data_IF_143198898342
#
_entry.id   IF_143198898342
#
_cell.length_a   1.000
_cell.length_b   1.000
_cell.length_c   1.000
_cell.angle_alpha   90.00
_cell.angle_beta   90.00
_cell.angle_gamma   90.00
#
_symmetry.space_group_name_H-M   'P 1'
#
loop_
_entity.id
_entity.type
_entity.pdbx_description
1 polymer ?
#
# COMPACT_ATOMS: atom_id res chain seq x y z
N UNK A 1 -6.26 -17.61 4.41
CA UNK A 1 -6.99 -18.06 5.81
C UNK A 1 -8.12 -19.24 5.92
N UNK A 2 -8.14 -19.95 5.13
CA UNK A 2 -9.26 -20.48 5.09
C UNK A 2 -8.80 -21.90 5.93
N UNK A 3 -8.35 -22.49 6.49
CA UNK A 3 -7.89 -23.25 7.46
C UNK A 3 -8.04 -23.02 9.02
N UNK A 4 -7.82 -21.33 9.13
CA UNK A 4 -7.83 -21.22 10.33
C UNK A 4 -9.18 -20.69 10.84
N UNK A 5 -10.20 -20.22 9.63
CA UNK A 5 -11.89 -20.23 9.97
C UNK A 5 -11.80 -21.52 10.49
N UNK A 6 -11.64 -22.85 9.53
CA UNK A 6 -12.58 -23.89 9.57
C UNK A 6 -11.84 -24.47 11.15
N UNK A 7 -10.83 -24.11 11.52
CA UNK A 7 -10.38 -24.72 12.94
C UNK A 7 -11.07 -24.05 14.03
N UNK A 8 -11.13 -22.71 13.59
CA UNK A 8 -12.16 -22.13 14.56
C UNK A 8 -13.65 -22.10 14.60
N UNK A 9 -14.56 -22.85 13.37
CA UNK A 9 -15.65 -23.18 13.42
C UNK A 9 -15.83 -24.44 14.08
N UNK A 10 -14.97 -25.69 14.19
CA UNK A 10 -14.87 -26.55 14.81
C UNK A 10 -14.68 -26.35 16.19
N UNK A 11 -14.11 -25.17 16.81
CA UNK A 11 -14.20 -25.31 17.96
C UNK A 11 -14.86 -24.98 19.21
N UNK A 12 -15.51 -25.87 20.33
CA UNK A 12 -16.64 -26.00 21.35
C UNK A 12 -16.71 -24.39 21.34
N UNK A 13 -17.90 -24.24 21.57
CA UNK A 13 -18.43 -22.96 21.82
C UNK A 13 -18.26 -22.00 23.08
N UNK A 14 -17.51 -22.77 23.75
CA UNK A 14 -17.27 -21.99 25.47
C UNK A 14 -15.75 -22.11 25.84
N UNK A 15 -15.56 -23.85 25.53
CA UNK A 15 -13.82 -23.88 26.20
C UNK A 15 -12.71 -24.13 25.04
N UNK A 16 -13.07 -24.07 23.72
CA UNK A 16 -12.87 -24.44 22.54
C UNK A 16 -11.33 -23.62 22.62
N UNK A 17 -10.37 -24.58 22.10
CA UNK A 17 -8.90 -24.06 21.93
C UNK A 17 -8.26 -24.57 20.67
N UNK A 18 -7.93 -24.09 20.02
CA UNK A 18 -6.95 -24.86 18.46
C UNK A 18 -5.31 -24.17 18.72
N UNK A 19 -4.62 -24.47 17.99
CA UNK A 19 -2.98 -24.49 17.60
C UNK A 19 -3.12 -24.99 16.06
N UNK A 20 -2.99 -23.60 15.03
CA UNK A 20 -2.31 -24.03 13.76
C UNK A 20 -1.27 -23.21 13.84
N UNK A 21 -0.40 -24.01 12.65
CA UNK A 21 0.95 -23.64 12.45
C UNK A 21 0.89 -22.78 10.72
N UNK A 22 1.02 -21.91 10.30
CA UNK A 22 1.36 -21.24 9.36
C UNK A 22 2.56 -20.78 8.80
N UNK A 23 2.76 -20.02 7.42
CA UNK A 23 4.09 -19.70 7.39
C UNK A 23 3.27 -17.59 7.61
N UNK A 24 4.34 -17.24 7.38
CA UNK A 24 4.89 -15.67 7.81
C UNK A 24 3.38 -14.95 6.93
N UNK A 25 2.86 -15.03 5.72
CA UNK A 25 1.46 -14.68 4.90
C UNK A 25 0.36 -13.76 5.44
N UNK A 26 -0.43 -14.68 6.64
CA UNK A 26 -1.43 -14.64 7.11
C UNK A 26 -1.65 -13.50 8.02
N UNK A 27 -0.24 -13.05 8.30
CA UNK A 27 0.24 -12.05 9.23
C UNK A 27 -0.28 -10.50 9.10
N UNK A 28 0.66 -10.46 7.43
CA UNK A 28 0.37 -9.40 6.86
C UNK A 28 -0.43 -8.99 5.14
N UNK A 29 -0.23 -10.29 4.40
CA UNK A 29 -0.73 -10.00 3.31
C UNK A 29 -2.26 -9.30 3.33
N UNK A 30 -2.35 -8.98 1.77
CA UNK A 30 -3.97 -8.76 1.79
C UNK A 30 -4.21 -6.90 1.69
N UNK A 31 -4.15 -6.14 0.85
CA UNK A 31 -5.02 -4.67 1.38
C UNK A 31 -5.99 -4.85 2.43
N UNK A 32 -6.56 -3.34 2.73
CA UNK A 32 -7.35 -3.04 3.45
C UNK A 32 -8.80 -3.61 3.49
N UNK A 33 -9.14 -3.34 2.18
CA UNK A 33 -10.41 -4.20 1.83
C UNK A 33 -10.38 -5.87 1.86
N UNK A 34 -8.93 -6.10 1.40
CA UNK A 34 -9.29 -7.62 1.31
C UNK A 34 -9.80 -8.78 2.11
N UNK A 35 -9.87 -9.85 1.93
CA UNK A 35 -10.39 -10.97 2.90
C UNK A 35 -9.04 -11.04 3.73
N UNK A 36 -7.90 -11.48 3.66
CA UNK A 36 -7.12 -11.67 4.58
C UNK A 36 -7.31 -10.72 5.57
N UNK A 37 -7.34 -9.35 5.32
CA UNK A 37 -7.31 -8.18 5.93
C UNK A 37 -8.59 -8.21 6.89
N UNK A 38 -9.94 -8.70 6.13
CA UNK A 38 -10.84 -8.66 6.89
C UNK A 38 -11.09 -9.66 8.09
N UNK A 39 -10.61 -10.99 7.54
CA UNK A 39 -10.75 -11.89 8.42
C UNK A 39 -9.67 -11.56 9.42
N UNK A 40 -8.44 -11.23 9.46
CA UNK A 40 -7.40 -10.48 10.82
C UNK A 40 -8.30 -10.07 11.55
N UNK A 41 -9.01 -8.73 11.20
CA UNK A 41 -9.87 -7.85 11.82
C UNK A 41 -10.53 -8.22 12.43
N UNK A 42 -11.81 -9.20 12.10
CA UNK A 42 -12.46 -10.13 12.55
C UNK A 42 -12.23 -10.75 13.63
N UNK A 43 -10.93 -11.70 13.93
CA UNK A 43 -10.24 -12.65 14.41
C UNK A 43 -9.80 -11.48 15.79
N UNK A 44 -9.42 -10.08 15.44
CA UNK A 44 -9.19 -9.31 16.57
C UNK A 44 -10.17 -9.18 17.15
N UNK A 45 -10.78 -8.50 16.62
CA UNK A 45 -12.35 -8.38 17.17
C UNK A 45 -13.11 -9.41 18.13
N UNK A 46 -13.30 -10.26 17.46
CA UNK A 46 -13.65 -11.25 18.11
C UNK A 46 -13.14 -11.56 19.42
N UNK A 47 -12.13 -10.98 19.73
CA UNK A 47 -10.54 -11.54 20.48
C UNK A 47 -10.65 -13.49 20.47
N UNK A 48 -10.19 -13.76 19.61
CA UNK A 48 -10.36 -14.98 19.22
C UNK A 48 -8.79 -15.51 19.35
N UNK A 49 -7.66 -14.46 18.92
CA UNK A 49 -6.16 -14.56 18.57
C UNK A 49 -5.55 -14.60 20.28
N UNK A 50 -5.18 -15.61 21.03
CA UNK A 50 -4.78 -15.55 22.21
C UNK A 50 -2.98 -15.72 21.85
N UNK A 51 -2.13 -16.20 21.11
CA UNK A 51 -1.08 -15.92 21.15
C UNK A 51 -0.57 -16.27 19.75
N UNK A 52 0.50 -15.32 19.07
CA UNK A 52 1.33 -15.60 17.96
C UNK A 52 2.77 -15.91 17.90
N UNK A 53 3.37 -17.43 18.08
CA UNK A 53 4.68 -17.48 18.24
C UNK A 53 5.26 -17.83 17.44
N UNK A 54 6.49 -17.36 16.76
CA UNK A 54 7.72 -17.47 15.90
C UNK A 54 8.12 -18.66 16.46
N UNK A 55 8.45 -19.69 15.26
CA UNK A 55 9.60 -20.59 15.14
C UNK A 55 10.51 -20.51 14.70
N UNK A 56 11.56 -21.40 14.84
CA UNK A 56 13.08 -21.22 14.09
C UNK A 56 12.70 -21.70 12.65
N UNK A 57 13.41 -20.70 11.76
CA UNK A 57 13.94 -21.51 10.27
C UNK A 57 14.14 -23.15 10.11
N UNK A 58 14.05 -23.41 9.30
CA UNK A 58 14.99 -24.36 8.90
C UNK A 58 14.29 -25.89 9.90
N UNK A 59 12.99 -25.93 10.19
CA UNK A 59 12.22 -26.63 11.44
C UNK A 59 11.69 -27.65 10.50
N UNK A 60 11.21 -27.73 8.84
CA UNK A 60 10.41 -28.94 8.25
C UNK A 60 11.46 -29.34 7.20
N UNK A 61 10.88 -30.67 7.45
CA UNK A 61 12.11 -31.12 5.79
C UNK A 61 12.11 -30.32 4.78
N UNK A 62 10.42 -29.68 3.67
CA UNK A 62 10.43 -29.71 2.96
C UNK A 62 10.44 -27.91 3.05
N UNK A 63 10.71 -27.39 3.62
CA UNK A 63 10.92 -25.77 3.42
C UNK A 63 11.83 -24.91 5.10
N UNK A 64 12.30 -23.82 4.13
CA UNK A 64 13.34 -23.10 5.60
C UNK A 64 12.70 -22.22 5.72
N UNK A 65 11.49 -21.72 5.30
CA UNK A 65 10.70 -20.56 5.98
C UNK A 65 10.51 -20.38 7.33
N UNK A 66 10.75 -19.10 7.96
CA UNK A 66 10.18 -18.71 9.04
C UNK A 66 8.20 -19.12 9.38
N UNK A 67 7.83 -20.30 10.22
CA UNK A 67 6.84 -20.36 10.62
C UNK A 67 6.16 -20.11 11.90
N UNK A 68 5.05 -19.64 11.91
CA UNK A 68 4.28 -19.19 13.17
C UNK A 68 3.43 -20.33 13.72
N UNK A 69 3.35 -20.26 14.86
CA UNK A 69 2.26 -21.33 15.58
C UNK A 69 0.87 -19.90 16.07
N UNK A 70 -0.27 -20.06 15.69
CA UNK A 70 -1.62 -19.26 16.10
C UNK A 70 -2.08 -20.27 16.82
N UNK A 71 -2.22 -19.42 18.35
CA UNK A 71 -3.20 -20.22 19.17
C UNK A 71 -4.25 -19.41 19.47
N UNK A 72 -5.22 -20.14 19.14
CA UNK A 72 -7.01 -19.60 19.40
C UNK A 72 -7.47 -20.18 20.42
N UNK A 73 -8.73 -19.26 20.88
CA UNK A 73 -9.04 -19.43 22.32
C UNK A 73 -10.59 -18.49 22.01
N UNK A 74 -11.61 -19.37 22.66
CA UNK A 74 -12.96 -18.80 23.09
C UNK A 74 -12.90 -18.68 24.46
N UNK A 75 -11.68 -19.17 25.26
CA UNK A 75 -12.15 -19.06 26.79
C UNK A 75 -10.97 -19.08 27.28
N UNK A 76 -10.71 -17.03 26.87
CA UNK A 76 -8.96 -16.52 27.50
C UNK A 76 -9.57 -16.45 29.01
N UNK A 77 -8.54 -16.76 29.23
CA UNK A 77 -8.23 -16.12 30.90
C UNK A 77 -8.36 -14.68 31.70
N UNK A 78 -8.40 -14.20 32.64
CA UNK A 78 -9.24 -12.74 32.44
C UNK A 78 -8.33 -11.88 31.62
N UNK A 79 -7.08 -12.13 32.49
CA UNK A 79 -5.91 -11.34 32.11
C UNK A 79 -5.45 -10.69 30.70
N UNK A 80 -6.00 -11.89 29.57
CA UNK A 80 -5.47 -11.94 28.36
C UNK A 80 -6.65 -11.44 27.47
N UNK A 81 -7.84 -11.04 28.14
CA UNK A 81 -8.92 -10.92 27.10
C UNK A 81 -8.56 -9.30 26.65
N UNK A 82 -9.02 -8.84 25.45
CA UNK A 82 -8.52 -8.16 24.49
C UNK A 82 -7.50 -7.44 24.55
N UNK A 83 -6.44 -8.79 24.54
CA UNK A 83 -5.00 -8.82 24.54
C UNK A 83 -4.31 -10.07 23.90
N UNK A 84 -2.92 -9.79 23.11
CA UNK A 84 -2.72 -10.79 22.34
C UNK A 84 -0.97 -11.16 22.83
N UNK A 85 -0.51 -12.78 22.84
CA UNK A 85 1.08 -12.31 23.28
C UNK A 85 2.10 -12.89 21.81
N UNK A 86 2.45 -11.80 21.88
CA UNK A 86 3.47 -12.02 20.16
C UNK A 86 4.87 -13.23 21.02
N UNK A 87 5.17 -14.19 20.50
CA UNK A 87 6.41 -14.48 21.22
C UNK A 87 7.43 -14.77 20.33
N UNK A 88 8.68 -14.50 20.40
CA UNK A 88 10.00 -14.92 19.57
C UNK A 88 10.61 -15.82 19.85
N UNK A 89 10.34 -17.23 19.57
CA UNK A 89 11.02 -18.23 19.93
C UNK A 89 11.96 -18.72 18.90
N UNK A 90 12.21 -18.21 17.86
CA UNK A 90 13.15 -18.04 16.36
C UNK A 90 14.74 -18.46 16.77
N UNK A 91 14.94 -18.01 17.87
CA UNK A 91 16.33 -18.33 18.89
C UNK A 91 16.61 -19.77 19.28
N UNK A 92 14.94 -20.15 19.89
CA UNK A 92 14.98 -21.29 20.76
C UNK A 92 14.89 -22.57 19.84
N UNK A 93 16.36 -23.62 19.82
CA UNK A 93 16.52 -24.36 19.14
C UNK A 93 17.81 -25.08 19.06
N UNK A 94 17.86 -26.19 18.82
CA UNK A 94 19.20 -27.06 18.56
C UNK A 94 19.82 -27.02 17.02
N UNK A 95 20.67 -27.64 16.82
CA UNK A 95 20.87 -27.36 15.66
C UNK A 95 21.12 -29.34 15.03
N UNK A 96 20.64 -29.89 14.05
CA UNK A 96 20.69 -31.33 14.10
C UNK A 96 22.55 -31.36 13.75
N UNK A 97 22.49 -32.78 14.03
CA UNK A 97 24.10 -33.12 13.58
C UNK A 97 24.27 -33.41 12.19
N UNK A 98 23.36 -33.70 11.39
CA UNK A 98 22.77 -33.44 10.21
C UNK A 98 21.49 -33.51 10.06
N UNK A 99 21.57 -32.72 8.43
CA UNK A 99 20.31 -31.89 7.88
C UNK A 99 19.59 -33.32 7.28
N UNK A 100 18.04 -33.08 7.42
CA UNK A 100 17.09 -33.56 7.14
C UNK A 100 16.24 -33.00 6.07
N UNK A 101 16.71 -33.07 4.59
CA UNK A 101 16.17 -31.85 3.43
C UNK A 101 16.64 -30.45 3.95
N UNK A 102 15.53 -29.66 4.01
CA UNK A 102 15.59 -28.20 4.25
C UNK A 102 15.48 -28.16 6.10
N UNK A 103 15.38 -29.40 6.60
CA UNK A 103 15.44 -29.66 8.49
C UNK A 103 16.75 -29.14 9.13
N UNK A 104 17.16 -28.19 9.34
CA UNK A 104 18.46 -28.49 10.22
C UNK A 104 18.25 -28.34 11.90
N UNK A 105 17.15 -27.69 12.39
CA UNK A 105 16.57 -27.15 13.73
C UNK A 105 15.57 -28.37 13.90
N UNK A 106 16.14 -28.32 15.09
CA UNK A 106 15.16 -29.28 16.30
C UNK A 106 14.69 -28.27 17.13
N UNK A 107 13.90 -28.58 17.88
CA UNK A 107 13.02 -28.14 19.47
C UNK A 107 12.65 -29.23 20.41
N UNK A 108 14.52 -29.39 21.25
CA UNK A 108 14.32 -30.22 22.51
C UNK A 108 13.13 -30.14 23.55
N UNK A 109 13.02 -31.00 23.92
CA UNK A 109 12.00 -31.22 25.31
C UNK A 109 11.96 -29.62 26.25
N UNK A 110 13.71 -29.50 26.62
CA UNK A 110 14.05 -28.10 27.17
C UNK A 110 13.26 -26.70 26.75
N UNK A 111 14.11 -26.94 25.51
CA UNK A 111 13.06 -25.40 24.43
C UNK A 111 12.10 -25.66 24.48
N UNK A 112 11.07 -27.05 24.40
CA UNK A 112 9.60 -26.95 24.46
C UNK A 112 9.00 -25.89 25.84
N UNK A 113 9.53 -26.86 27.23
CA UNK A 113 9.54 -26.16 28.23
C UNK A 113 9.48 -24.61 28.40
N UNK A 114 10.41 -24.56 27.79
CA UNK A 114 11.09 -23.05 27.79
C UNK A 114 9.66 -22.16 26.95
N UNK A 115 9.54 -22.20 26.05
CA UNK A 115 8.05 -21.69 25.40
C UNK A 115 7.10 -21.81 25.64
N UNK A 116 6.91 -22.82 26.30
CA UNK A 116 5.37 -23.20 27.07
C UNK A 116 4.92 -22.68 28.66
N UNK A 117 6.44 -22.15 29.00
CA UNK A 117 6.94 -21.32 30.03
C UNK A 117 5.99 -19.57 29.84
N UNK A 118 7.25 -19.41 28.58
CA UNK A 118 6.81 -18.07 27.76
C UNK A 118 5.77 -17.44 27.60
N UNK A 119 4.78 -18.49 27.37
CA UNK A 119 3.36 -18.29 26.78
C UNK A 119 2.54 -18.56 28.35
N UNK A 120 2.55 -19.44 29.00
CA UNK A 120 1.98 -19.39 30.00
C UNK A 120 2.01 -18.49 31.43
N UNK A 121 3.26 -18.25 31.46
CA UNK A 121 3.65 -16.91 32.31
C UNK A 121 2.77 -15.50 31.85
N UNK A 122 2.97 -15.24 30.71
CA UNK A 122 2.07 -13.99 29.93
C UNK A 122 2.51 -12.91 30.69
N UNK A 123 3.99 -12.77 30.76
CA UNK A 123 4.83 -11.67 31.09
C UNK A 123 5.74 -10.88 30.04
N UNK A 124 5.75 -9.59 29.83
CA UNK A 124 6.40 -9.18 29.28
C UNK A 124 8.26 -9.59 28.68
N UNK A 125 8.86 -9.60 27.93
CA UNK A 125 10.15 -10.26 28.01
C UNK A 125 11.23 -9.47 26.45
N UNK A 126 12.21 -9.72 26.43
CA UNK A 126 12.99 -9.76 25.25
C UNK A 126 12.06 -10.27 24.37
N UNK A 127 11.58 -11.83 24.60
CA UNK A 127 10.99 -13.01 24.17
C UNK A 127 9.54 -12.80 23.80
N UNK A 128 9.15 -12.30 24.50
CA UNK A 128 7.23 -11.43 24.58
C UNK A 128 6.67 -10.17 25.22
N UNK A 129 5.86 -9.90 23.90
CA UNK A 129 5.76 -9.00 23.78
C UNK A 129 4.10 -8.95 24.23
N UNK A 130 3.20 -7.80 24.72
CA UNK A 130 2.03 -8.05 25.03
C UNK A 130 1.28 -6.90 24.46
N UNK A 131 0.20 -7.07 23.53
CA UNK A 131 -0.28 -5.64 23.05
C UNK A 131 -1.93 -5.77 23.16
N UNK A 132 -2.79 -4.89 23.34
CA UNK A 132 -4.13 -4.84 23.18
C UNK A 132 -4.30 -5.37 21.64
N UNK A 133 -5.79 -5.70 21.19
CA UNK A 133 -6.19 -6.01 19.58
C UNK A 133 -6.11 -5.13 18.62
N UNK A 134 -6.59 -3.89 19.48
CA UNK A 134 -6.44 -2.63 18.72
C UNK A 134 -5.43 -1.94 18.05
N UNK A 135 -3.98 -2.37 18.63
CA UNK A 135 -2.48 -1.99 17.60
C UNK A 135 -2.55 -2.73 16.73
N UNK A 136 -3.18 -3.70 16.25
CA UNK A 136 -3.40 -4.67 14.76
C UNK A 136 -4.37 -4.39 14.18
N UNK A 137 -5.14 -3.03 14.78
CA UNK A 137 -6.22 -2.33 13.45
C UNK A 137 -5.56 -1.32 13.15
N UNK A 138 -5.54 -0.74 11.94
CA UNK A 138 -5.26 1.08 11.00
C UNK A 138 -6.42 0.75 10.45
N UNK A 139 -6.56 2.08 10.12
CA UNK A 139 -7.62 2.96 9.20
C UNK A 139 -6.70 3.68 8.33
N UNK A 140 -7.35 3.17 6.92
CA UNK A 140 -6.32 3.88 5.43
C UNK A 140 -7.25 5.24 5.71
N UNK A 141 -6.44 6.19 5.23
CA UNK A 141 -7.08 7.49 4.99
C UNK A 141 -6.51 8.11 3.53
N UNK A 142 -7.55 8.89 2.52
CA UNK A 142 -7.26 9.02 1.32
C UNK A 142 -6.45 10.77 1.78
N UNK A 143 -5.03 10.90 1.37
CA UNK A 143 -4.05 12.02 1.46
C UNK A 143 -4.74 12.65 -0.01
N UNK A 144 -4.93 13.98 0.34
CA UNK A 144 -5.05 14.68 -1.22
C UNK A 144 -4.82 16.09 -1.08
N UNK A 145 -4.24 17.06 -1.65
CA UNK A 145 -3.85 18.24 -1.89
C UNK A 145 -5.27 19.15 -2.42
N UNK A 146 -5.20 20.47 -2.40
CA UNK A 146 -6.14 21.37 -2.62
C UNK A 146 -6.26 21.31 -4.14
N UNK A 147 -7.19 21.39 -4.80
CA UNK A 147 -7.36 21.40 -6.58
C UNK A 147 -6.84 22.98 -6.79
N UNK A 148 -5.27 23.29 -6.90
CA UNK A 148 -4.90 24.42 -7.62
C UNK A 148 -3.40 24.22 -8.69
N UNK A 149 -4.51 24.86 -9.78
CA UNK A 149 -3.56 24.07 -10.90
C UNK A 149 -3.50 25.83 -11.90
N UNK A 150 -2.46 26.10 -12.69
CA UNK A 150 -2.19 26.77 -13.88
C UNK A 150 -2.86 26.31 -15.08
N UNK A 151 -2.88 27.14 -16.06
CA UNK A 151 -3.58 26.61 -17.36
C UNK A 151 -2.60 27.09 -18.45
N UNK A 152 -2.41 26.22 -19.43
CA UNK A 152 -1.92 27.07 -20.44
C UNK A 152 -2.07 25.90 -21.40
N UNK A 153 -1.83 26.84 -23.11
CA UNK A 153 -1.85 26.81 -24.21
C UNK A 153 -0.52 26.41 -24.69
N UNK A 154 0.55 25.86 -24.39
CA UNK A 154 1.93 25.51 -24.71
C UNK A 154 1.84 23.65 -25.48
N UNK A 155 2.55 24.22 -26.39
CA UNK A 155 3.16 22.52 -27.14
C UNK A 155 3.36 21.22 -25.98
N UNK A 156 4.04 21.58 -24.92
CA UNK A 156 4.22 20.42 -23.76
C UNK A 156 2.93 20.02 -23.33
N UNK A 157 1.83 21.18 -22.56
CA UNK A 157 0.86 20.59 -22.05
C UNK A 157 -0.30 20.09 -23.29
N UNK A 158 -0.25 20.41 -24.42
CA UNK A 158 -0.84 19.73 -25.68
C UNK A 158 -0.08 18.27 -25.39
N UNK A 159 0.50 17.86 -25.71
CA UNK A 159 1.34 16.72 -25.55
C UNK A 159 1.25 15.68 -24.42
N UNK A 160 1.09 16.73 -23.21
CA UNK A 160 0.64 15.65 -21.81
C UNK A 160 -1.08 15.52 -21.76
N UNK A 161 -1.65 16.45 -22.67
CA UNK A 161 -3.34 16.05 -22.34
C UNK A 161 -3.59 14.79 -23.48
N UNK A 162 -2.52 14.78 -24.53
CA UNK A 162 -2.63 14.11 -25.58
C UNK A 162 -2.39 12.57 -24.85
N UNK A 163 -1.53 12.52 -24.13
CA UNK A 163 -0.99 11.14 -23.99
C UNK A 163 -1.64 10.74 -22.64
N UNK A 164 -2.10 11.62 -21.97
CA UNK A 164 -2.93 11.25 -20.94
C UNK A 164 -4.27 10.93 -21.46
N UNK A 165 -4.98 10.86 -22.49
CA UNK A 165 -5.86 10.41 -23.58
C UNK A 165 -6.91 11.09 -23.22
N UNK A 166 -6.78 12.47 -23.01
CA UNK A 166 -7.97 13.20 -22.35
C UNK A 166 -9.26 13.66 -23.92
N UNK A 167 -9.09 13.19 -25.02
CA UNK A 167 -9.66 13.41 -26.33
C UNK A 167 -9.86 12.12 -26.78
N UNK A 168 -9.28 10.57 -25.87
CA UNK A 168 -9.36 9.38 -26.22
C UNK A 168 -10.81 9.28 -26.41
N UNK A 169 -11.75 9.42 -25.98
CA UNK A 169 -13.18 8.84 -25.85
C UNK A 169 -13.79 10.22 -27.50
N UNK A 170 -13.22 10.75 -28.24
CA UNK A 170 -13.02 11.41 -29.53
C UNK A 170 -12.98 10.48 -30.53
N UNK A 171 -11.01 10.13 -30.06
CA UNK A 171 -10.40 9.87 -31.13
C UNK A 171 -9.42 9.02 -30.30
N UNK A 172 -9.35 7.63 -30.56
CA UNK A 172 -8.33 6.91 -29.92
C UNK A 172 -7.35 6.20 -31.07
N UNK A 173 -6.06 6.31 -31.43
CA UNK A 173 -5.32 6.16 -32.57
C UNK A 173 -4.94 4.67 -32.40
N UNK A 174 -4.51 4.68 -31.65
CA UNK A 174 -4.00 2.82 -30.88
C UNK A 174 -5.77 2.03 -31.10
N UNK A 175 -6.48 2.28 -31.03
CA UNK A 175 -8.16 1.70 -30.81
C UNK A 175 -8.82 1.20 -32.19
N UNK A 176 -8.35 2.82 -33.04
CA UNK A 176 -8.56 2.71 -34.38
C UNK A 176 -7.71 1.75 -35.07
N UNK A 177 -6.44 1.70 -35.24
CA UNK A 177 -5.55 0.72 -35.88
C UNK A 177 -6.08 -0.55 -35.19
N UNK A 178 -6.35 -1.25 -33.92
CA UNK A 178 -6.51 -2.16 -33.56
C UNK A 178 -7.75 -3.04 -33.97
N UNK A 179 -8.92 -1.87 -33.92
CA UNK A 179 -10.01 -2.26 -34.79
C UNK A 179 -10.41 -2.39 -36.42
N UNK A 180 -9.78 -1.48 -36.88
CA UNK A 180 -9.33 -1.62 -38.31
C UNK A 180 -8.59 -3.23 -39.01
N UNK A 181 -7.05 -3.33 -38.44
CA UNK A 181 -6.15 -4.64 -38.31
C UNK A 181 -7.17 -5.79 -37.88
N UNK A 182 -8.63 -5.71 -36.95
CA UNK A 182 -8.78 -7.09 -36.59
C UNK A 182 -9.20 -7.99 -37.93
N UNK A 183 -8.27 -9.75 -37.97
CA UNK A 183 -8.32 -10.29 -38.16
C UNK A 183 -9.45 -10.98 -38.11
N UNK A 184 -10.69 -10.78 -37.08
CA UNK A 184 -12.07 -11.52 -36.63
C UNK A 184 -12.73 -10.22 -36.78
N UNK A 185 -14.21 -11.25 -37.20
CA UNK A 185 -15.16 -9.99 -37.53
C UNK A 185 -15.35 -9.38 -36.41
N UNK A 186 -15.64 -7.98 -36.80
CA UNK A 186 -16.07 -7.00 -35.15
C UNK A 186 -17.85 -6.95 -35.11
N UNK A 187 -18.03 -7.09 -33.92
CA UNK A 187 -18.84 -6.80 -32.89
C UNK A 187 -19.73 -6.16 -33.89
N UNK A 188 -20.80 -5.90 -33.84
CA UNK A 188 -22.32 -4.62 -33.90
C UNK A 188 -21.41 -3.23 -33.14
N UNK A 189 -21.17 -3.79 -31.75
CA UNK A 189 -20.76 -2.86 -31.28
C UNK A 189 -19.44 -2.26 -31.50
N UNK A 190 -18.18 -2.79 -31.62
CA UNK A 190 -16.85 -2.84 -32.36
C UNK A 190 -17.10 -1.77 -33.45
N UNK A 191 -18.18 -2.47 -34.82
CA UNK A 191 -18.00 -1.21 -35.85
C UNK A 191 -18.85 -0.12 -35.61
N UNK A 192 -19.74 -0.20 -34.51
CA UNK A 192 -20.37 1.45 -34.25
C UNK A 192 -19.28 2.02 -34.11
N UNK A 193 -18.52 1.58 -32.90
CA UNK A 193 -17.59 2.35 -31.87
C UNK A 193 -16.53 2.82 -33.36
N UNK A 194 -16.22 2.03 -33.95
CA UNK A 194 -15.35 2.73 -35.04
C UNK A 194 -16.11 3.61 -36.30
N UNK A 195 -16.93 3.75 -36.33
CA UNK A 195 -17.77 4.64 -36.95
C UNK A 195 -17.59 5.78 -36.70
N UNK A 196 -17.57 6.00 -35.00
CA UNK A 196 -17.73 7.21 -33.63
C UNK A 196 -16.37 7.62 -34.09
N UNK A 197 -15.79 6.71 -33.90
CA UNK A 197 -14.53 7.50 -34.00
C UNK A 197 -14.03 8.23 -35.69
N UNK A 198 -14.27 7.63 -36.97
CA UNK A 198 -14.26 7.95 -37.93
C UNK A 198 -15.02 9.06 -37.91
N UNK A 199 -15.95 9.59 -37.79
CA UNK A 199 -17.04 10.62 -37.72
C UNK A 199 -16.37 11.92 -36.69
N UNK A 200 -15.62 11.59 -35.55
CA UNK A 200 -15.36 12.15 -34.98
C UNK A 200 -14.12 12.95 -34.72
N UNK A 201 -12.79 12.33 -35.80
CA UNK A 201 -11.82 12.48 -36.13
C UNK A 201 -11.65 14.00 -36.65
N UNK A 202 -12.66 14.01 -37.50
CA UNK A 202 -12.55 15.82 -38.13
C UNK A 202 -12.33 16.65 -36.89
N UNK A 203 -12.87 16.55 -35.70
CA UNK A 203 -13.30 17.32 -34.80
C UNK A 203 -12.10 17.19 -33.93
N UNK A 204 -11.78 16.63 -33.39
CA UNK A 204 -10.29 15.84 -32.68
C UNK A 204 -9.52 16.63 -33.70
N UNK A 205 -8.46 16.73 -34.77
CA UNK A 205 -7.60 17.15 -36.03
C UNK A 205 -8.16 18.77 -35.52
N UNK A 206 -9.07 19.34 -35.88
CA UNK A 206 -9.54 20.18 -35.89
C UNK A 206 -8.86 21.14 -34.21
N UNK A 207 -9.44 20.47 -33.17
CA UNK A 207 -9.38 20.88 -31.78
C UNK A 207 -7.86 20.60 -32.03
N UNK A 208 -6.65 19.70 -32.07
CA UNK A 208 -5.76 19.78 -31.96
C UNK A 208 -4.97 20.88 -32.83
N UNK A 209 -5.42 21.24 -34.17
CA UNK A 209 -4.73 21.98 -34.85
C UNK A 209 -4.96 23.69 -34.19
N UNK A 210 -6.31 24.08 -33.69
CA UNK A 210 -6.77 25.02 -32.81
C UNK A 210 -5.70 25.65 -31.96
N UNK A 211 -5.21 24.22 -31.15
CA UNK A 211 -4.71 24.46 -30.06
C UNK A 211 -3.30 24.71 -29.89
N UNK A 212 -2.81 24.11 -31.53
CA UNK A 212 -1.18 24.13 -31.74
C UNK A 212 -0.92 25.59 -32.60
N UNK A 213 -2.06 26.35 -32.90
CA UNK A 213 -2.37 27.33 -33.56
C UNK A 213 -2.23 28.44 -32.43
N UNK A 214 -2.60 28.48 -31.28
CA UNK A 214 -3.06 29.02 -30.22
C UNK A 214 -1.81 29.13 -29.35
N UNK A 215 -0.86 28.47 -29.82
CA UNK A 215 0.46 27.99 -28.53
C UNK A 215 0.93 29.34 -28.04
N UNK A 216 1.37 29.56 -26.89
CA UNK A 216 1.78 30.69 -26.14
C UNK A 216 2.03 29.97 -25.16
N UNK A 217 3.12 31.05 -24.27
CA UNK A 217 3.45 31.02 -23.00
C UNK A 217 3.35 31.48 -22.12
N UNK A 218 1.69 32.27 -22.26
CA UNK A 218 0.84 32.74 -21.10
C UNK A 218 0.38 31.70 -20.47
N UNK A 219 0.21 31.97 -18.89
CA UNK A 219 -0.09 31.15 -17.93
C UNK A 219 -1.06 31.51 -17.11
N UNK A 220 -2.37 31.25 -17.32
CA UNK A 220 -3.55 31.47 -16.57
C UNK A 220 -3.66 30.62 -15.11
N UNK A 221 -3.91 31.20 -13.77
CA UNK A 221 -3.79 31.44 -12.62
C UNK A 221 -4.68 30.81 -11.85
N UNK A 222 -5.93 30.23 -12.99
CA UNK A 222 -7.52 29.84 -12.42
C UNK A 222 -8.38 29.42 -13.64
N UNK A 223 -9.19 28.61 -13.58
CA UNK A 223 -10.13 28.27 -15.02
C UNK A 223 -11.28 29.46 -15.48
N UNK A 224 -11.74 30.40 -14.40
CA UNK A 224 -12.44 31.95 -14.81
C UNK A 224 -11.39 32.54 -15.57
N UNK A 225 -10.05 32.54 -15.86
CA UNK A 225 -9.38 33.38 -16.50
C UNK A 225 -9.15 32.78 -17.82
N UNK A 226 -8.83 31.46 -17.77
CA UNK A 226 -8.57 30.46 -18.81
C UNK A 226 -9.91 29.94 -19.87
N UNK A 227 -11.03 29.74 -19.33
CA UNK A 227 -11.92 28.99 -20.18
C UNK A 227 -12.34 29.92 -21.12
N UNK A 228 -12.63 31.24 -20.92
CA UNK A 228 -13.10 32.37 -22.00
C UNK A 228 -12.00 32.16 -23.18
N UNK A 229 -10.71 32.22 -22.88
CA UNK A 229 -9.85 32.00 -24.08
C UNK A 229 -9.70 30.90 -24.69
N UNK A 230 -9.78 29.22 -24.05
CA UNK A 230 -10.04 28.52 -24.71
C UNK A 230 -11.27 28.46 -25.16
N UNK A 231 -12.13 28.96 -24.98
CA UNK A 231 -13.79 28.74 -25.88
C UNK A 231 -13.73 29.65 -27.01
N UNK A 232 -12.92 30.78 -27.02
CA UNK A 232 -12.62 31.36 -27.99
C UNK A 232 -11.46 30.56 -29.05
N UNK A 233 -10.58 29.55 -28.87
CA UNK A 233 -9.54 29.23 -29.82
C UNK A 233 -10.18 28.08 -29.81
N UNK A 234 -11.12 27.55 -29.36
CA UNK A 234 -12.34 26.10 -29.91
C UNK A 234 -13.01 26.39 -30.97
N UNK A 235 -13.68 27.43 -30.73
CA UNK A 235 -14.82 28.15 -30.94
C UNK A 235 -15.10 27.26 -32.58
N UNK A 236 -14.07 27.33 -33.09
CA UNK A 236 -14.72 27.04 -34.90
C UNK A 236 -14.32 24.96 -35.09
N UNK A 237 -14.14 24.30 -33.91
CA UNK A 237 -13.96 22.66 -33.66
C UNK A 237 -15.23 22.65 -32.97
N UNK A 238 -15.55 23.03 -32.03
CA UNK A 238 -16.26 22.23 -30.67
C UNK A 238 -16.92 23.74 -30.22
N UNK A 239 -18.48 23.65 -29.57
CA UNK A 239 -19.28 24.27 -28.80
C UNK A 239 -19.85 22.99 -27.69
N UNK A 240 -19.58 22.28 -27.80
CA UNK A 240 -19.59 21.43 -26.42
C UNK A 240 -18.64 21.84 -24.97
N UNK A 241 -19.49 22.43 -23.81
CA UNK A 241 -18.82 22.95 -22.83
C UNK A 241 -17.85 22.23 -22.00
N UNK A 242 -18.81 20.41 -22.19
CA UNK A 242 -17.81 19.53 -21.04
C UNK A 242 -16.23 19.09 -21.74
N UNK A 243 -16.69 19.10 -23.12
CA UNK A 243 -15.57 18.79 -23.80
C UNK A 243 -14.51 19.79 -23.38
N UNK A 244 -14.90 21.40 -23.67
CA UNK A 244 -14.04 22.39 -23.54
C UNK A 244 -13.34 22.16 -21.83
N UNK A 245 -14.15 21.69 -20.95
CA UNK A 245 -13.36 21.49 -19.65
C UNK A 245 -12.45 20.59 -19.37
N UNK A 246 -12.69 19.52 -20.34
CA UNK A 246 -12.23 18.48 -20.36
C UNK A 246 -10.42 18.77 -20.88
N UNK A 247 -10.72 19.35 -21.84
CA UNK A 247 -9.47 19.83 -22.66
C UNK A 247 -8.65 21.34 -21.67
N UNK A 248 -9.44 21.87 -20.69
CA UNK A 248 -8.49 22.88 -20.07
C UNK A 248 -8.35 21.80 -18.57
N UNK A 249 -8.75 20.92 -18.25
CA UNK A 249 -8.31 19.83 -17.42
C UNK A 249 -6.90 19.40 -17.92
N UNK A 250 -7.04 18.98 -18.93
CA UNK A 250 -5.84 17.70 -19.46
C UNK A 250 -4.42 19.08 -19.72
N UNK A 251 -4.89 20.38 -20.18
CA UNK A 251 -3.48 20.87 -20.24
C UNK A 251 -3.17 22.02 -19.25
N UNK A 252 -3.65 21.55 -17.67
CA UNK A 252 -3.69 22.34 -16.65
C UNK A 252 -2.57 21.05 -16.18
N UNK A 253 -2.03 21.37 -15.11
CA UNK A 253 -0.59 21.11 -14.16
C UNK A 253 -0.83 21.84 -13.21
N UNK A 254 -0.48 21.13 -12.35
CA UNK A 254 -0.50 21.58 -10.47
C UNK A 254 0.92 23.06 -10.29
N UNK A 255 -0.07 23.97 -9.98
CA UNK A 255 0.74 24.87 -9.42
C UNK A 255 0.84 25.30 -8.39
N UNK A 256 1.37 25.83 -7.40
CA UNK A 256 1.01 26.28 -5.82
C UNK A 256 1.16 27.53 -6.17
N UNK A 257 0.96 28.63 -6.99
CA UNK A 257 1.27 30.07 -6.98
C UNK A 257 -0.67 30.33 -8.18
N UNK A 258 -1.19 29.09 -8.50
CA UNK A 258 -2.60 29.34 -8.68
C UNK A 258 -3.89 29.68 -8.07
N UNK A 259 -4.80 29.70 -8.03
CA UNK A 259 -6.13 30.35 -7.08
C UNK A 259 -6.42 28.60 -6.56
N UNK A 260 -7.14 28.31 -5.42
CA UNK A 260 -7.59 26.99 -4.70
C UNK A 260 -8.82 27.53 -5.46
N UNK A 261 -9.30 26.18 -5.93
CA UNK A 261 -10.63 26.00 -6.50
C UNK A 261 -11.55 25.42 -5.55
N UNK A 262 -12.65 26.39 -5.75
CA UNK A 262 -14.14 26.25 -4.40
C UNK A 262 -15.22 25.56 -5.20
N UNK A 263 -15.63 24.40 -4.65
CA UNK A 263 -17.22 24.89 -5.43
C UNK A 263 -18.34 26.01 -5.11
N UNK A 264 -20.01 25.18 -5.37
CA UNK A 264 -20.69 26.46 -5.44
C UNK A 264 -21.26 26.87 -4.29
N UNK A 265 -20.70 26.17 -3.14
CA UNK A 265 -20.67 26.46 -1.79
C UNK A 265 -19.48 26.91 -0.92
N UNK A 266 -18.67 26.90 -1.51
CA UNK A 266 -17.26 27.72 -1.54
C UNK A 266 -16.46 26.95 -0.75
N UNK A 267 -16.60 25.22 -0.85
CA UNK A 267 -15.84 24.42 0.02
C UNK A 267 -14.80 24.39 -0.87
N UNK A 268 -13.33 24.22 -0.34
CA UNK A 268 -12.10 23.29 -1.51
C UNK A 268 -12.41 22.32 -2.13
N UNK A 269 -12.24 22.33 -2.89
CA UNK A 269 -11.86 21.16 -4.41
C UNK A 269 -10.66 20.90 -3.85
N UNK A 270 -10.31 19.11 -3.83
CA UNK A 270 -9.44 18.49 -3.85
C UNK A 270 -8.62 17.88 -5.32
N UNK A 271 -7.91 17.94 -5.47
CA UNK A 271 -7.21 16.78 -6.82
C UNK A 271 -6.87 15.79 -6.52
N UNK A 272 -7.64 14.89 -7.33
CA UNK A 272 -7.67 13.51 -7.26
C UNK A 272 -6.10 13.18 -8.08
N UNK A 273 -5.75 13.85 -8.80
CA UNK A 273 -4.35 13.51 -9.13
C UNK A 273 -3.37 13.44 -7.94
N UNK A 274 -3.37 14.14 -6.83
CA UNK A 274 -2.47 13.68 -5.94
C UNK A 274 -2.80 13.05 -5.14
N UNK A 275 -4.12 12.18 -4.88
CA UNK A 275 -3.90 11.22 -4.44
C UNK A 275 -3.08 10.36 -3.59
N UNK A 276 -3.49 10.28 -2.17
CA UNK A 276 -2.32 9.53 -1.99
C UNK A 276 -2.83 8.73 -0.82
N UNK A 277 -2.28 7.70 0.36
CA UNK A 277 -2.84 6.44 1.10
C UNK A 277 -2.04 6.31 1.74
N UNK A 278 -2.73 7.13 3.31
CA UNK A 278 -1.48 6.81 4.60
C UNK A 278 -2.45 5.43 5.32
N UNK A 279 -1.56 4.80 6.28
CA UNK A 279 -1.84 3.73 7.30
C UNK A 279 -1.96 4.20 8.32
N UNK A 280 -2.93 4.61 9.15
CA UNK A 280 -3.08 5.44 10.63
C UNK A 280 -3.00 4.13 11.86
N UNK A 281 -2.73 4.07 12.70
CA UNK A 281 -2.97 2.78 13.54
C UNK A 281 -4.46 3.53 13.83
N UNK A 282 -5.21 2.19 14.59
CA UNK A 282 -6.38 2.93 15.04
C UNK A 282 -6.57 3.77 15.70
N UNK A 283 -5.50 4.02 17.71
CA UNK A 283 -5.91 4.36 18.39
C UNK A 283 -5.45 6.38 17.84
N UNK A 284 -4.58 6.30 17.11
CA UNK A 284 -3.97 7.57 17.22
C UNK A 284 -4.98 8.37 16.17
N UNK A 285 -4.55 9.48 16.39
CA UNK A 285 -5.64 10.61 16.31
C UNK A 285 -5.18 11.18 14.48
N UNK A 286 -5.81 11.26 13.91
CA UNK A 286 -5.39 11.81 12.25
C UNK A 286 -4.93 13.09 11.46
N UNK A 287 -5.36 14.12 12.76
CA UNK A 287 -4.61 15.25 13.35
C UNK A 287 -2.97 15.32 13.69
N UNK A 288 -3.37 14.50 14.34
CA UNK A 288 -1.63 13.79 15.12
C UNK A 288 -0.22 13.81 14.09
N UNK A 289 -0.84 12.49 13.42
CA UNK A 289 -0.48 11.61 11.97
C UNK A 289 -0.29 12.41 11.66
N UNK A 290 -1.06 13.48 10.93
CA UNK A 290 -0.84 14.31 9.55
C UNK A 290 -0.02 15.40 9.60
N UNK A 291 0.06 15.96 11.40
CA UNK A 291 0.99 16.74 11.55
C UNK A 291 2.47 16.25 11.85
N UNK A 292 2.82 15.00 11.98
CA UNK A 292 4.43 14.68 12.53
C UNK A 292 4.51 14.04 10.91
N UNK A 293 3.67 13.50 10.48
CA UNK A 293 4.49 12.57 8.87
C UNK A 293 3.99 13.29 7.55
N UNK A 294 3.36 14.16 7.45
CA UNK A 294 2.69 14.49 5.92
C UNK A 294 2.51 16.25 6.25
N UNK A 295 2.32 16.81 6.85
CA UNK A 295 2.37 18.40 6.53
C UNK A 295 3.35 19.22 6.79
N UNK A 296 4.88 18.51 7.51
CA UNK A 296 6.13 18.83 6.99
C UNK A 296 6.47 18.72 5.61
N UNK A 297 6.13 17.87 4.81
CA UNK A 297 6.36 17.66 3.36
C UNK A 297 5.26 18.53 2.14
N UNK A 298 3.90 18.28 2.30
CA UNK A 298 2.91 18.93 1.72
C UNK A 298 1.74 19.78 2.88
N UNK A 299 2.27 20.40 3.34
CA UNK A 299 1.20 21.45 4.04
C UNK A 299 -0.02 21.76 3.73
N UNK A 300 -0.26 21.90 2.77
CA UNK A 300 -2.10 22.02 2.13
C UNK A 300 -2.67 20.86 2.22
N UNK A 301 -2.05 19.70 2.54
CA UNK A 301 -2.74 18.64 2.09
C UNK A 301 -4.07 18.38 3.18
N UNK A 302 -4.88 17.48 3.09
CA UNK A 302 -6.00 16.67 3.78
C UNK A 302 -6.19 15.50 3.47
N UNK A 303 -6.59 15.17 4.73
CA UNK A 303 -6.99 13.60 5.02
C UNK A 303 -8.24 13.17 5.08
N UNK A 304 -8.74 12.37 4.57
CA UNK A 304 -10.02 11.81 4.15
C UNK A 304 -10.27 10.23 4.61
N UNK A 305 -11.64 10.02 5.70
CA UNK A 305 -11.77 8.89 5.74
C UNK A 305 -12.99 8.30 5.33
N UNK A 306 -13.28 7.57 3.64
CA UNK A 306 -14.04 7.26 3.02
C UNK A 306 -14.88 6.17 3.59
N UNK A 307 -14.85 5.37 4.82
CA UNK A 307 -15.71 4.30 5.25
C UNK A 307 -16.53 4.13 4.67
N UNK A 308 -17.83 3.52 4.19
CA UNK A 308 -19.25 3.42 4.22
C UNK A 308 -19.65 1.92 4.04
N UNK A 309 -20.11 1.36 4.97
CA UNK A 309 -20.49 -0.24 5.06
C UNK A 309 -21.67 0.12 4.78
N UNK A 310 -22.65 1.26 4.40
CA UNK A 310 -24.41 1.38 4.03
C UNK A 310 -24.31 1.11 2.82
N UNK A 311 -23.32 1.18 2.11
CA UNK A 311 -22.90 0.84 0.84
C UNK A 311 -23.71 -0.61 0.13
N UNK A 312 -24.33 -0.65 -1.15
CA UNK A 312 -24.67 -2.09 -1.87
C UNK A 312 -23.52 -2.90 -1.74
N UNK A 313 -22.06 -2.11 -2.23
CA UNK A 313 -20.85 -2.62 -2.25
C UNK A 313 -20.01 -1.44 -1.21
N UNK A 314 -20.03 -1.95 -0.01
CA UNK A 314 -18.94 -1.50 1.06
C UNK A 314 -17.50 -0.86 0.31
N UNK A 315 -17.81 0.36 1.49
CA UNK A 315 -15.89 0.65 1.07
C UNK A 315 -15.78 0.58 2.18
N UNK A 316 -14.14 0.06 2.95
CA UNK A 316 -13.85 -0.66 3.99
C UNK A 316 -12.25 -0.16 3.69
N UNK A 317 -12.52 0.71 4.68
CA UNK A 317 -10.93 1.96 4.98
C UNK A 317 -10.11 1.22 6.69
N UNK A 318 -11.12 0.59 7.41
CA UNK A 318 -10.40 0.24 8.47
C UNK A 318 -9.48 -1.07 8.38
N UNK A 319 -8.48 -1.88 8.37
CA UNK A 319 -7.48 -3.37 8.20
C UNK A 319 -7.21 -4.09 9.20
N UNK A 320 -6.81 -4.82 8.93
CA UNK A 320 -5.60 -5.22 10.19
C UNK A 320 -4.65 -5.95 9.71
N UNK A 321 -3.68 -5.77 10.26
CA UNK A 321 -1.69 -6.26 10.07
C UNK A 321 -1.25 -6.68 11.43
N UNK A 322 -0.51 -7.70 11.72
CA UNK A 322 0.18 -8.47 12.79
C UNK A 322 1.74 -8.09 12.27
N UNK A 323 2.53 -7.28 12.14
CA UNK A 323 3.63 -6.90 11.42
C UNK A 323 4.46 -7.37 12.83
N UNK A 324 4.70 -8.65 12.90
CA UNK A 324 5.38 -9.44 13.85
C UNK A 324 6.64 -8.85 13.98
N UNK A 325 7.28 -9.05 13.16
CA UNK A 325 8.60 -8.79 13.09
C UNK A 325 9.39 -7.34 13.30
N UNK A 326 8.25 -6.64 13.30
CA UNK A 326 8.82 -4.84 13.79
C UNK A 326 8.75 -4.79 15.11
N UNK A 327 7.58 -5.79 16.20
CA UNK A 327 7.89 -5.56 17.49
C UNK A 327 9.10 -6.07 17.96
N UNK A 328 9.27 -7.16 17.20
CA UNK A 328 11.07 -7.65 17.84
C UNK A 328 12.57 -7.56 17.20
N UNK A 329 12.19 -6.46 16.07
CA UNK A 329 13.08 -5.42 15.55
C UNK A 329 14.04 -4.93 16.45
N UNK A 330 15.62 -5.24 16.85
CA UNK A 330 16.36 -4.32 17.46
C UNK A 330 17.16 -3.85 16.63
N UNK A 331 16.89 -2.16 16.77
CA UNK A 331 18.35 -1.29 15.54
C UNK A 331 19.37 -1.71 16.31
N UNK A 332 20.20 -2.04 14.97
CA UNK A 332 21.55 -2.28 14.99
C UNK A 332 22.41 -1.18 14.10
N UNK A 333 22.90 -0.02 14.77
CA UNK A 333 23.65 1.20 14.44
C UNK A 333 24.83 0.17 13.21
N UNK A 334 24.90 0.39 11.85
CA UNK A 334 25.76 0.46 11.49
C UNK A 334 27.20 0.85 11.73
N UNK A 335 28.21 -0.11 11.98
CA UNK A 335 29.53 0.08 12.39
C UNK A 335 29.99 1.06 11.67
N UNK A 336 30.69 1.82 12.23
CA UNK A 336 30.99 3.14 11.57
C UNK A 336 32.18 3.16 10.35
N UNK A 337 32.02 4.15 9.20
CA UNK A 337 33.21 3.47 8.05
C UNK A 337 34.48 3.29 8.59
N UNK A 338 35.19 4.61 9.43
CA UNK A 338 36.59 4.35 9.90
C UNK A 338 36.37 3.32 10.50
N UNK A 339 35.98 2.84 12.00
CA UNK A 339 36.14 1.62 12.24
C UNK A 339 36.59 0.13 11.63
N UNK A 340 35.26 0.31 10.52
CA UNK A 340 35.53 -1.10 9.30
C UNK A 340 36.80 -1.05 8.67
N UNK A 341 37.20 0.09 8.63
CA UNK A 341 38.53 0.61 7.71
C UNK A 341 39.77 -0.09 8.58
N UNK A 342 39.93 0.59 10.09
CA UNK A 342 40.67 0.32 10.92
C UNK A 342 40.82 -0.92 10.56
N UNK A 343 39.96 -1.83 10.79
CA UNK A 343 39.42 -3.39 11.20
C UNK A 343 40.25 -4.27 9.59
N UNK A 344 40.23 -3.50 8.98
CA UNK A 344 40.51 -4.10 7.28
C UNK A 344 41.68 -4.06 7.19
N UNK A 345 42.55 -2.70 7.46
CA UNK A 345 43.91 -2.16 7.83
C UNK A 345 44.53 -3.22 8.32
N UNK A 346 43.96 -3.79 9.77
CA UNK A 346 44.63 -4.68 10.92
C UNK A 346 44.26 -5.92 10.41
N UNK A 347 43.35 -6.05 9.68
CA UNK A 347 43.27 -7.80 9.05
C UNK A 347 44.15 -8.11 7.88
N UNK A 348 44.26 -6.97 7.01
CA UNK A 348 45.18 -7.03 5.45
C UNK A 348 46.60 -6.96 6.11
N UNK A 349 47.23 -6.40 7.04
CA UNK A 349 48.79 -6.12 8.08
C UNK A 349 48.60 -7.83 8.12
N UNK A 350 47.88 -8.40 9.30
CA UNK A 350 47.79 -9.66 9.83
C UNK A 350 48.09 -10.54 8.51
N UNK A 351 47.25 -10.46 7.73
CA UNK A 351 47.22 -11.91 6.76
C UNK A 351 49.01 -11.73 6.01
N UNK A 352 49.05 -10.64 5.46
CA UNK A 352 50.64 -10.00 4.83
C UNK A 352 51.66 -10.73 6.00
N UNK A 353 51.64 -11.02 6.74
CA UNK A 353 52.41 -11.03 7.98
C UNK A 353 52.57 -12.67 7.81
N UNK A 354 51.27 -13.41 8.16
CA UNK A 354 51.39 -14.61 7.88
C UNK A 354 51.59 -15.52 6.17
N UNK A 355 51.12 -14.46 5.20
CA UNK A 355 51.88 -15.08 4.10
C UNK A 355 53.47 -14.97 4.15
N UNK A 356 54.08 -13.77 4.47
CA UNK A 356 54.99 -13.76 4.36
C UNK A 356 56.29 -14.93 5.07
N UNK A 357 55.52 -15.29 6.04
CA UNK A 357 55.51 -16.23 7.40
C UNK A 357 56.20 -17.32 6.49
N UNK A 358 55.14 -18.28 5.71
CA UNK A 358 54.67 -19.24 4.81
C UNK A 358 56.11 -18.98 3.57
N UNK A 359 56.34 -18.27 3.01
CA UNK A 359 57.30 -17.93 2.16
C UNK A 359 58.93 -17.99 2.17
N UNK A 360 58.87 -17.19 3.86
CA UNK A 360 60.34 -17.80 4.30
C UNK A 360 60.44 -19.08 5.06
#
# INVERSE_FOLDING_TARGET
>A
MLFLQSAIDKMDKHNGRAAIIQNGSPLFSGGTASGESQIRRWLLQSDLIEAIIALPTDLFYNTGIATYIWVLSKNKRAERKGKIQLIDASGIYHKLRKALGNKKNEIAPEDRSSITRIYADFKESEFCKIYNNEEFIYREYTVMQPLQRSYAITEERIQQMLSKGALSSLYDEGKVSELENSEEELSCKDVKKLEDYQNNKPVFDGIVAALEAAASEEVYLSPAAFLPVLTKVLSSATADNKLIEKIADGLSVMDKNAEIQRDKKGEIIYDKESKDTEIVKYQEDIDTYMAREVLPHIPDAKAFFEEDLSKKKPIIKTGAEIPFTRYFYKYQQPTPSEELEERFTTLEKSINERVAKLFD
#
